data_IF_298858268997
#
_entry.id   IF_298858268997
#
_cell.length_a   1.000
_cell.length_b   1.000
_cell.length_c   1.000
_cell.angle_alpha   90.00
_cell.angle_beta   90.00
_cell.angle_gamma   90.00
#
_symmetry.space_group_name_H-M   'P 1'
#
loop_
_entity.id
_entity.type
_entity.pdbx_description
1 polymer ?
#
# COMPACT_ATOMS: atom_id res chain seq x y z
N UNK A 1 -80.12 28.69 26.55
CA UNK A 1 -80.27 28.49 28.07
C UNK A 1 -78.78 28.45 28.49
N UNK A 2 -78.07 30.02 28.67
CA UNK A 2 -78.42 30.53 30.12
C UNK A 2 -76.82 29.58 30.63
N UNK A 3 -76.28 30.41 30.58
CA UNK A 3 -74.90 31.25 31.61
C UNK A 3 -75.02 30.62 32.85
N UNK A 4 -73.37 31.29 33.18
CA UNK A 4 -73.03 31.72 34.39
C UNK A 4 -71.61 31.10 34.75
N UNK A 5 -70.52 31.52 35.00
CA UNK A 5 -69.72 32.53 35.69
C UNK A 5 -69.06 31.91 37.08
N UNK A 6 -68.32 31.94 37.71
CA UNK A 6 -66.91 33.11 37.96
C UNK A 6 -66.41 32.47 38.83
N UNK A 7 -64.67 32.21 38.65
CA UNK A 7 -63.82 33.47 39.82
C UNK A 7 -62.21 33.46 39.53
N UNK A 8 -61.84 33.82 39.57
CA UNK A 8 -60.12 34.33 39.79
C UNK A 8 -58.90 34.55 41.12
N UNK A 9 -58.31 33.92 41.23
CA UNK A 9 -57.08 34.51 42.26
C UNK A 9 -56.06 33.85 41.35
N UNK A 10 -54.67 34.82 41.53
CA UNK A 10 -54.27 36.16 41.69
C UNK A 10 -53.25 35.91 42.75
N UNK A 11 -51.95 36.10 42.07
CA UNK A 11 -50.61 36.11 43.28
C UNK A 11 -49.65 36.74 42.08
N UNK A 12 -49.03 37.90 42.03
CA UNK A 12 -48.34 38.87 41.81
C UNK A 12 -46.79 38.26 41.98
N UNK A 13 -45.63 38.43 41.47
CA UNK A 13 -44.18 38.28 42.01
C UNK A 13 -43.46 39.50 41.47
N UNK A 14 -42.42 39.91 42.14
CA UNK A 14 -41.82 41.38 42.05
C UNK A 14 -40.83 40.77 41.06
N UNK A 15 -40.69 41.60 40.41
CA UNK A 15 -38.86 42.01 39.90
C UNK A 15 -38.27 42.59 40.66
N UNK A 16 -37.17 42.06 41.08
CA UNK A 16 -35.51 42.57 41.41
C UNK A 16 -34.52 42.55 40.35
N UNK A 17 -33.78 43.55 39.85
CA UNK A 17 -33.50 43.86 38.44
C UNK A 17 -31.44 44.05 39.27
N UNK A 18 -30.90 42.32 39.24
CA UNK A 18 -29.10 42.04 39.38
C UNK A 18 -28.91 42.75 38.00
N UNK A 19 -27.48 44.01 38.41
CA UNK A 19 -26.82 44.21 37.20
C UNK A 19 -25.64 43.29 37.31
N UNK A 20 -25.37 42.76 35.87
CA UNK A 20 -24.27 41.92 35.48
C UNK A 20 -23.60 42.67 34.69
N UNK A 21 -22.29 43.35 34.94
CA UNK A 21 -21.25 43.93 34.27
C UNK A 21 -20.64 43.06 32.99
N UNK A 22 -20.63 43.81 32.16
CA UNK A 22 -20.37 43.31 30.78
C UNK A 22 -18.74 43.29 30.55
N UNK A 23 -18.63 42.05 30.61
CA UNK A 23 -16.87 41.34 29.92
C UNK A 23 -17.05 41.03 28.22
N UNK A 24 -16.61 42.10 27.78
CA UNK A 24 -16.21 41.88 26.22
C UNK A 24 -15.22 40.98 25.85
N UNK A 25 -15.88 39.94 25.41
CA UNK A 25 -15.17 39.21 25.17
C UNK A 25 -14.57 39.15 23.27
N UNK A 26 -13.24 39.62 22.77
CA UNK A 26 -13.18 39.46 21.71
C UNK A 26 -13.26 38.13 20.66
N UNK A 27 -13.73 37.78 19.72
CA UNK A 27 -13.27 36.58 19.03
C UNK A 27 -12.02 36.43 18.65
N UNK A 28 -11.24 35.51 19.54
CA UNK A 28 -10.10 34.78 18.80
C UNK A 28 -10.04 34.44 17.66
N UNK A 29 -9.36 34.80 16.79
CA UNK A 29 -9.24 33.90 15.28
C UNK A 29 -8.72 32.57 15.50
N UNK A 30 -9.60 31.81 15.26
CA UNK A 30 -9.27 30.14 15.24
C UNK A 30 -8.05 29.91 14.15
N UNK A 31 -6.95 29.64 14.19
CA UNK A 31 -5.80 29.53 13.74
C UNK A 31 -6.36 28.14 13.00
N UNK A 32 -5.62 27.61 11.96
CA UNK A 32 -6.00 26.41 10.82
C UNK A 32 -5.14 25.31 12.28
N UNK A 33 -5.92 24.46 12.33
CA UNK A 33 -5.74 23.00 12.71
C UNK A 33 -4.03 22.06 13.15
N UNK A 34 -3.98 21.72 13.49
CA UNK A 34 -2.41 21.01 13.76
C UNK A 34 -2.88 19.94 12.68
N UNK A 35 -2.17 19.67 11.65
CA UNK A 35 -2.16 18.39 11.30
C UNK A 35 -1.91 17.01 11.80
N UNK A 36 -2.37 16.20 11.53
CA UNK A 36 -2.30 14.95 11.98
C UNK A 36 -0.82 14.60 12.06
N UNK A 37 0.04 14.55 13.70
CA UNK A 37 1.06 13.76 13.58
C UNK A 37 1.25 12.72 13.15
N UNK A 38 1.91 12.50 11.99
CA UNK A 38 2.05 10.81 11.51
C UNK A 38 2.39 9.85 12.63
N UNK A 39 2.00 8.81 13.11
CA UNK A 39 2.39 8.02 13.88
C UNK A 39 3.49 7.64 13.46
N UNK A 40 5.12 7.92 14.36
CA UNK A 40 6.01 7.24 14.32
C UNK A 40 6.04 6.08 13.80
N UNK A 41 6.65 5.77 12.57
CA UNK A 41 7.04 4.46 11.69
C UNK A 41 7.88 3.65 12.23
N UNK A 42 7.45 1.96 12.02
CA UNK A 42 8.44 1.24 12.41
C UNK A 42 9.07 1.27 11.85
N UNK A 43 10.52 1.63 12.02
CA UNK A 43 11.34 1.49 11.01
C UNK A 43 12.08 0.26 10.31
N UNK A 44 11.87 0.32 9.19
CA UNK A 44 12.18 -1.11 8.33
C UNK A 44 13.23 -1.13 8.82
N UNK A 45 13.98 -2.08 8.33
CA UNK A 45 15.57 -2.70 8.45
C UNK A 45 16.77 -2.17 7.88
N UNK A 46 15.78 -1.40 6.62
CA UNK A 46 16.40 -0.46 5.49
C UNK A 46 17.37 0.85 6.05
N UNK A 47 18.44 1.14 5.91
CA UNK A 47 18.94 2.47 5.85
C UNK A 47 18.60 3.40 5.43
N UNK A 48 18.26 2.98 4.38
CA UNK A 48 17.35 3.78 2.88
C UNK A 48 16.26 3.46 2.36
N UNK A 49 16.14 3.27 0.96
CA UNK A 49 15.00 2.79 0.13
C UNK A 49 15.23 1.23 0.31
N UNK A 50 14.21 0.68 0.19
CA UNK A 50 14.27 -1.09 0.50
C UNK A 50 15.43 -1.90 -0.66
N UNK A 51 15.86 -2.75 -0.35
CA UNK A 51 16.72 -3.39 -1.07
C UNK A 51 17.05 -4.80 -0.68
N UNK A 52 17.52 -5.48 -2.09
CA UNK A 52 17.58 -6.84 -1.34
C UNK A 52 18.56 -7.64 -0.37
N UNK A 53 19.59 -6.86 0.31
CA UNK A 53 20.19 -6.99 1.53
C UNK A 53 19.70 -6.61 2.94
N UNK A 54 18.31 -6.40 2.70
CA UNK A 54 17.56 -5.80 3.85
C UNK A 54 16.42 -6.01 4.21
N UNK A 55 15.27 -6.68 2.69
CA UNK A 55 14.24 -6.90 2.85
C UNK A 55 14.74 -8.62 3.04
N UNK A 56 13.40 -9.04 3.13
CA UNK A 56 13.42 -10.68 2.94
C UNK A 56 13.53 -11.52 3.85
N UNK A 57 13.90 -12.57 3.71
CA UNK A 57 14.04 -13.50 5.16
C UNK A 57 15.27 -13.00 5.90
N UNK A 58 14.66 -12.56 6.99
CA UNK A 58 16.53 -11.71 7.26
C UNK A 58 17.45 -13.00 7.43
N UNK A 59 18.71 -12.51 7.52
CA UNK A 59 19.80 -13.36 7.47
C UNK A 59 20.48 -14.35 8.72
N UNK A 60 20.74 -15.09 8.33
CA UNK A 60 20.82 -16.37 9.74
C UNK A 60 19.79 -16.75 10.17
N UNK A 61 18.30 -16.80 9.92
CA UNK A 61 17.14 -17.56 10.31
C UNK A 61 17.10 -19.17 9.93
N UNK A 62 16.49 -19.43 10.84
CA UNK A 62 16.77 -21.30 10.44
C UNK A 62 15.45 -21.21 10.09
N UNK A 63 15.11 -21.94 8.80
CA UNK A 63 14.12 -21.97 8.04
C UNK A 63 13.72 -23.67 7.74
N UNK A 64 12.09 -23.95 8.74
CA UNK A 64 12.29 -25.24 8.85
C UNK A 64 11.20 -25.61 7.51
N UNK A 65 11.49 -26.35 6.80
CA UNK A 65 10.79 -26.75 5.47
C UNK A 65 9.37 -27.35 5.84
N UNK A 66 8.48 -26.75 5.57
CA UNK A 66 7.18 -27.50 5.31
C UNK A 66 6.48 -28.56 4.25
N UNK A 67 6.16 -29.75 4.54
CA UNK A 67 5.40 -30.56 3.56
C UNK A 67 4.37 -29.76 3.09
N UNK A 68 3.99 -29.98 1.73
CA UNK A 68 3.06 -29.39 0.97
C UNK A 68 1.52 -30.48 0.85
N UNK A 69 0.67 -29.90 1.54
CA UNK A 69 -0.46 -30.27 1.76
C UNK A 69 -1.81 -30.32 0.66
N UNK A 70 -1.67 -29.65 -0.54
CA UNK A 70 -2.07 -29.39 -1.67
C UNK A 70 -1.52 -30.07 -3.17
N UNK A 71 -2.49 -31.30 -3.15
CA UNK A 71 -1.25 -32.17 -4.56
C UNK A 71 0.14 -31.71 -5.04
N UNK A 72 0.67 -31.60 -3.94
CA UNK A 72 2.00 -31.24 -3.83
C UNK A 72 2.72 -30.12 -4.53
N UNK A 73 1.80 -28.97 -4.60
CA UNK A 73 2.09 -27.99 -5.53
C UNK A 73 2.51 -26.71 -4.26
N UNK A 74 0.99 -26.91 -3.26
CA UNK A 74 0.89 -25.63 -2.66
C UNK A 74 0.74 -26.13 -0.52
N UNK A 75 0.96 -24.86 -0.06
CA UNK A 75 0.84 -25.40 1.56
C UNK A 75 -0.65 -24.45 1.53
N UNK A 76 -1.61 -24.82 2.20
CA UNK A 76 -2.96 -24.23 2.18
C UNK A 76 -2.70 -24.01 3.99
N UNK A 77 -2.98 -22.72 4.32
CA UNK A 77 -3.89 -22.50 5.92
C UNK A 77 -4.74 -22.66 5.75
N UNK A 78 -5.80 -23.07 6.64
CA UNK A 78 -7.03 -23.20 6.62
C UNK A 78 -7.78 -23.07 8.08
N UNK A 79 -6.52 -22.61 9.25
CA UNK A 79 -7.21 -22.57 10.41
C UNK A 79 -6.92 -20.79 11.15
N UNK A 80 -7.70 -20.13 11.00
CA UNK A 80 -7.26 -18.56 11.64
C UNK A 80 -6.20 -18.36 12.63
N UNK A 81 -5.57 -17.35 12.78
CA UNK A 81 -4.68 -16.75 13.81
C UNK A 81 -3.79 -17.88 13.34
N UNK A 82 -2.90 -18.46 12.70
CA UNK A 82 -1.69 -19.23 12.57
C UNK A 82 -0.73 -18.33 12.20
N UNK A 83 0.00 -18.41 12.87
CA UNK A 83 1.25 -18.18 12.82
C UNK A 83 2.81 -18.82 11.68
N UNK A 84 2.69 -18.33 10.58
CA UNK A 84 4.05 -19.29 9.88
C UNK A 84 5.04 -18.38 10.39
N UNK A 85 6.01 -18.78 10.88
CA UNK A 85 7.43 -17.81 11.08
C UNK A 85 8.60 -18.95 11.49
N UNK A 86 9.72 -18.35 10.12
CA UNK A 86 10.50 -19.17 10.04
C UNK A 86 10.62 -20.22 9.50
N UNK A 87 9.37 -20.37 8.10
CA UNK A 87 9.08 -21.49 7.23
C UNK A 87 9.58 -21.23 5.89
N UNK A 88 9.84 -22.48 5.43
CA UNK A 88 10.48 -22.57 4.07
C UNK A 88 9.33 -23.10 3.42
N UNK A 89 8.19 -22.80 2.15
CA UNK A 89 7.32 -23.36 1.88
C UNK A 89 7.83 -23.24 0.26
N UNK A 90 7.83 -25.14 -0.46
CA UNK A 90 8.66 -24.98 -1.63
C UNK A 90 7.61 -25.30 -2.65
N UNK A 91 6.78 -24.17 -2.27
CA UNK A 91 5.83 -24.06 -3.88
C UNK A 91 4.91 -22.56 -3.14
N UNK A 92 3.78 -23.39 -3.79
CA UNK A 92 2.49 -21.91 -3.09
C UNK A 92 2.05 -21.78 -1.92
N UNK A 93 1.93 -20.95 -1.53
CA UNK A 93 1.15 -20.38 0.42
C UNK A 93 -0.29 -20.05 -0.55
N UNK A 94 -1.03 -20.78 -0.09
CA UNK A 94 -2.81 -20.28 -0.06
C UNK A 94 -3.04 -19.97 1.46
N UNK A 95 -3.62 -18.59 1.52
CA UNK A 95 -4.53 -18.30 2.57
C UNK A 95 -5.66 -18.02 2.88
N UNK A 96 -6.09 -19.61 3.02
CA UNK A 96 -7.64 -20.02 3.09
C UNK A 96 -8.43 -19.70 4.55
N UNK A 97 -7.49 -18.69 5.43
CA UNK A 97 -8.26 -18.30 6.90
C UNK A 97 -7.90 -16.69 7.34
N UNK A 98 -8.92 -16.56 7.87
CA UNK A 98 -8.60 -15.02 8.19
C UNK A 98 -7.43 -14.80 9.43
N UNK A 99 -6.66 -14.06 9.92
CA UNK A 99 -5.59 -13.79 10.66
C UNK A 99 -4.81 -14.14 10.86
N UNK A 100 -4.47 -14.64 8.97
CA UNK A 100 -2.93 -15.71 8.97
C UNK A 100 -1.79 -14.44 9.14
N UNK A 101 -0.92 -14.70 10.31
CA UNK A 101 0.54 -13.88 10.23
C UNK A 101 1.66 -14.76 9.20
N UNK A 102 2.61 -14.14 8.38
CA UNK A 102 3.56 -15.25 8.04
C UNK A 102 4.43 -14.21 7.98
N UNK A 103 5.98 -14.65 8.73
CA UNK A 103 7.30 -13.88 8.83
C UNK A 103 8.38 -14.57 8.97
N UNK A 104 8.89 -14.10 8.72
CA UNK A 104 10.71 -14.22 8.79
C UNK A 104 10.77 -15.94 7.75
N UNK A 105 9.80 -15.42 6.43
CA UNK A 105 9.53 -16.66 5.65
C UNK A 105 9.77 -16.89 4.16
N UNK A 106 10.82 -18.29 3.70
CA UNK A 106 10.67 -18.33 2.25
C UNK A 106 9.69 -18.79 1.66
N UNK A 107 9.12 -18.53 0.49
CA UNK A 107 7.97 -19.16 -0.09
C UNK A 107 8.59 -18.85 -1.57
N UNK A 108 8.61 -20.48 -2.32
CA UNK A 108 9.66 -20.63 -3.64
C UNK A 108 8.20 -20.02 -4.43
N UNK A 109 6.69 -19.77 -4.32
CA UNK A 109 6.01 -19.66 -5.09
C UNK A 109 4.74 -18.50 -4.71
N UNK A 110 3.71 -18.42 -5.26
CA UNK A 110 3.06 -17.32 -5.05
C UNK A 110 2.30 -16.96 -3.27
N UNK A 111 1.80 -16.25 -3.13
CA UNK A 111 1.29 -16.01 -1.53
C UNK A 111 -0.02 -15.81 -2.07
N UNK A 112 -1.28 -16.39 -2.19
CA UNK A 112 -2.97 -15.67 -2.46
C UNK A 112 -3.81 -15.77 -1.26
N UNK A 113 -4.51 -15.31 -1.31
CA UNK A 113 -5.92 -15.05 -0.13
C UNK A 113 -7.00 -15.44 -0.35
N UNK A 114 -7.35 -15.64 -1.84
CA UNK A 114 -8.46 -15.50 -2.51
C UNK A 114 -8.77 -17.24 -2.56
N UNK A 115 -9.86 -17.64 -2.18
CA UNK A 115 -11.25 -18.71 -2.62
C UNK A 115 -12.04 -18.45 -3.19
N UNK A 116 -12.61 -18.76 -4.69
CA UNK A 116 -13.67 -18.05 -5.26
C UNK A 116 -13.58 -16.74 -4.65
N UNK A 117 -15.04 -16.45 -4.71
CA UNK A 117 -15.72 -14.85 -4.78
C UNK A 117 -15.38 -14.30 -2.92
N UNK A 118 -14.31 -15.24 -2.13
CA UNK A 118 -13.98 -14.99 -1.00
C UNK A 118 -12.32 -14.85 -0.93
N UNK A 119 -12.09 -13.56 -0.37
CA UNK A 119 -10.55 -13.75 0.38
C UNK A 119 -10.66 -13.22 2.24
N UNK A 120 -8.87 -13.67 1.90
CA UNK A 120 -9.35 -13.46 3.25
C UNK A 120 -7.92 -12.41 3.92
N UNK A 121 -7.67 -12.54 5.43
CA UNK A 121 -7.27 -10.94 5.86
C UNK A 121 -5.93 -11.91 6.39
N UNK A 122 -4.74 -11.24 6.14
CA UNK A 122 -3.48 -11.84 6.35
C UNK A 122 -2.00 -10.37 6.96
N UNK A 123 -1.04 -11.32 7.38
CA UNK A 123 -0.26 -9.83 7.33
C UNK A 123 0.82 -10.99 6.96
N UNK A 124 2.10 -10.80 5.94
CA UNK A 124 3.17 -11.02 6.02
C UNK A 124 4.43 -9.80 5.74
N UNK A 125 5.52 -10.41 6.76
CA UNK A 125 6.46 -9.22 7.29
C UNK A 125 7.87 -10.07 7.23
N UNK A 126 9.00 -9.32 6.29
CA UNK A 126 10.33 -10.09 6.81
C UNK A 126 10.71 -11.22 6.14
N UNK A 127 10.23 -11.80 4.58
CA UNK A 127 9.50 -12.94 3.96
C UNK A 127 10.39 -12.50 2.34
N UNK A 128 10.83 -13.80 2.06
CA UNK A 128 10.91 -13.42 0.66
C UNK A 128 9.83 -14.65 -0.43
N UNK A 129 9.29 -13.73 -1.15
CA UNK A 129 7.72 -14.45 -1.89
C UNK A 129 8.68 -14.65 -3.52
N UNK A 130 8.60 -16.02 -4.36
CA UNK A 130 8.72 -16.15 -5.64
C UNK A 130 10.09 -17.07 -5.80
N UNK A 131 10.54 -17.72 -6.98
CA UNK A 131 11.53 -18.80 -6.94
C UNK A 131 13.06 -17.75 -6.98
N UNK A 132 14.18 -18.62 -6.56
CA UNK A 132 15.39 -18.01 -7.11
C UNK A 132 16.02 -18.26 -8.52
N UNK A 133 14.92 -18.79 -9.11
CA UNK A 133 15.49 -18.01 -10.96
C UNK A 133 14.07 -18.64 -11.49
N UNK A 134 14.20 -18.55 -12.42
CA UNK A 134 12.70 -18.56 -13.69
C UNK A 134 12.18 -17.18 -13.72
N UNK A 135 10.94 -17.00 -14.10
CA UNK A 135 9.80 -16.48 -14.12
C UNK A 135 8.31 -16.53 -13.99
N UNK A 136 7.75 -16.93 -13.30
CA UNK A 136 6.06 -16.56 -13.25
C UNK A 136 5.76 -15.58 -13.29
N UNK A 137 4.36 -15.94 -14.35
CA UNK A 137 3.72 -14.72 -14.67
C UNK A 137 2.69 -14.45 -13.78
N UNK A 138 2.18 -15.02 -12.69
CA UNK A 138 1.69 -14.59 -11.80
C UNK A 138 1.75 -14.02 -10.78
N UNK A 139 1.16 -12.49 -9.93
CA UNK A 139 1.61 -12.02 -9.34
C UNK A 139 2.28 -13.04 -7.86
N UNK A 140 2.97 -12.13 -7.69
CA UNK A 140 4.07 -12.67 -6.11
C UNK A 140 2.92 -12.87 -4.86
N UNK A 141 2.39 -11.43 -4.51
CA UNK A 141 1.11 -11.46 -3.39
C UNK A 141 0.25 -10.47 -4.00
N UNK A 142 -1.14 -11.12 -2.96
CA UNK A 142 -2.20 -10.85 -3.60
C UNK A 142 -3.29 -11.16 -2.44
N UNK A 143 -4.42 -11.53 -2.73
CA UNK A 143 -5.11 -10.21 -3.54
C UNK A 143 -5.84 -9.23 -2.89
N UNK A 144 -6.09 -9.16 -1.73
CA UNK A 144 -7.19 -7.45 -0.51
C UNK A 144 -6.44 -7.89 0.62
N UNK A 145 -7.27 -7.09 1.43
CA UNK A 145 -7.02 -7.09 2.57
C UNK A 145 -5.71 -7.66 3.29
N UNK A 146 -4.71 -7.50 2.80
CA UNK A 146 -3.26 -8.03 3.41
C UNK A 146 -2.33 -6.56 3.52
N UNK A 147 -1.44 -6.56 4.56
CA UNK A 147 -0.41 -5.94 5.07
C UNK A 147 0.92 -6.69 4.77
N UNK A 148 1.85 -6.06 3.83
CA UNK A 148 3.12 -6.78 3.39
C UNK A 148 4.10 -5.53 4.14
N UNK A 149 5.04 -6.38 4.88
CA UNK A 149 6.33 -5.45 5.19
C UNK A 149 7.51 -6.14 4.88
N UNK A 150 8.65 -5.00 4.47
CA UNK A 150 9.81 -5.58 4.47
C UNK A 150 10.45 -7.02 3.59
N UNK A 151 8.80 -7.29 2.67
CA UNK A 151 9.45 -8.00 1.44
C UNK A 151 10.73 -8.51 0.69
N UNK A 152 10.78 -9.17 0.13
CA UNK A 152 11.92 -9.26 -1.08
C UNK A 152 10.76 -10.36 -2.16
N UNK A 153 10.32 -10.10 -2.85
CA UNK A 153 9.38 -10.46 -3.92
C UNK A 153 10.52 -10.32 -5.55
N UNK A 154 10.55 -11.73 -5.84
CA UNK A 154 11.48 -11.72 -6.56
C UNK A 154 10.93 -12.67 -7.61
N UNK A 155 11.62 -13.35 -8.83
CA UNK A 155 10.84 -14.56 -10.03
C UNK A 155 9.35 -14.55 -10.48
N UNK A 156 8.85 -13.34 -10.12
CA UNK A 156 7.31 -13.18 -10.40
C UNK A 156 7.31 -11.66 -11.85
N UNK A 157 6.58 -11.65 -12.73
CA UNK A 157 5.96 -10.85 -13.58
C UNK A 157 5.60 -9.78 -12.97
N UNK A 158 4.23 -10.21 -12.35
CA UNK A 158 3.68 -9.09 -11.31
C UNK A 158 4.33 -9.39 -9.75
N UNK A 159 4.68 -7.84 -9.17
CA UNK A 159 5.29 -7.79 -7.91
C UNK A 159 3.84 -8.30 -6.95
N UNK A 160 3.09 -7.17 -6.66
CA UNK A 160 1.98 -7.57 -6.17
C UNK A 160 0.94 -7.13 -6.55
N UNK A 161 -0.86 -7.33 -6.15
CA UNK A 161 -1.70 -7.51 -6.46
C UNK A 161 -2.30 -6.69 -5.68
N UNK A 162 -3.53 -5.63 -6.38
CA UNK A 162 -4.68 -5.34 -5.46
C UNK A 162 -5.50 -5.26 -6.14
N UNK A 163 -6.97 -6.19 -5.50
CA UNK A 163 -8.08 -6.43 -6.24
C UNK A 163 -9.15 -6.98 -4.85
N UNK A 164 -9.14 -5.49 -4.28
CA UNK A 164 -10.05 -5.15 -3.15
C UNK A 164 -9.95 -4.11 -2.46
N UNK A 165 -10.33 -4.41 -0.89
CA UNK A 165 -9.99 -3.32 -0.18
C UNK A 165 -8.81 -3.31 0.54
N UNK A 166 -8.04 -2.54 1.69
CA UNK A 166 -7.33 -2.92 2.86
C UNK A 166 -6.08 -3.32 2.17
N UNK A 167 -5.67 -2.89 1.25
CA UNK A 167 -3.92 -3.53 0.92
C UNK A 167 -3.22 -2.43 1.32
N UNK A 168 -2.25 -3.15 1.95
CA UNK A 168 -1.05 -1.90 2.40
C UNK A 168 0.53 -2.40 2.55
N UNK A 169 1.52 -1.95 1.49
CA UNK A 169 2.49 -2.69 1.19
C UNK A 169 3.41 -1.58 1.39
N UNK A 170 4.52 -2.00 2.38
CA UNK A 170 5.47 -1.18 2.93
C UNK A 170 6.73 -1.59 3.14
N UNK A 171 8.02 -0.97 3.32
CA UNK A 171 9.27 -1.04 3.02
C UNK A 171 9.70 -2.59 2.33
N UNK A 172 9.39 -2.84 1.31
CA UNK A 172 9.26 -3.93 0.60
C UNK A 172 9.82 -3.65 -0.49
N UNK A 173 11.08 -4.48 -1.47
CA UNK A 173 11.74 -4.42 -2.69
C UNK A 173 11.22 -5.52 -3.51
N UNK A 174 11.05 -5.25 -4.79
CA UNK A 174 10.51 -6.09 -5.94
C UNK A 174 11.48 -6.09 -6.81
N UNK A 175 12.14 -7.53 -7.52
CA UNK A 175 12.81 -7.00 -9.24
C UNK A 175 11.49 -8.22 -9.70
N UNK A 176 11.40 -7.16 -10.53
CA UNK A 176 10.40 -7.86 -12.10
C UNK A 176 11.43 -8.77 -12.72
N UNK A 177 10.60 -9.87 -13.49
CA UNK A 177 10.86 -10.49 -14.51
C UNK A 177 9.74 -10.56 -15.66
N UNK A 178 10.11 -10.96 -16.86
CA UNK A 178 8.87 -11.19 -17.52
C UNK A 178 9.30 -12.53 -18.41
N UNK A 179 7.54 -13.12 -18.74
CA UNK A 179 7.47 -14.22 -20.04
C UNK A 179 7.03 -13.38 -21.54
N UNK A 180 7.15 -13.84 -22.37
CA UNK A 180 6.30 -13.34 -23.82
C UNK A 180 4.74 -13.04 -23.14
N UNK A 181 4.41 -11.86 -23.58
CA UNK A 181 2.93 -11.93 -23.38
C UNK A 181 2.32 -11.05 -21.77
N UNK A 182 3.49 -10.99 -20.90
CA UNK A 182 3.09 -10.67 -19.48
C UNK A 182 3.02 -8.63 -19.49
N UNK A 183 2.38 -8.41 -18.62
CA UNK A 183 2.37 -7.16 -18.44
C UNK A 183 3.35 -6.85 -17.80
N UNK A 184 3.92 -7.19 -16.71
CA UNK A 184 4.75 -6.98 -15.91
C UNK A 184 4.43 -5.48 -15.31
N UNK A 185 4.16 -5.85 -14.00
CA UNK A 185 3.69 -4.66 -13.07
C UNK A 185 4.84 -4.83 -11.55
N UNK A 186 4.90 -4.16 -11.05
CA UNK A 186 5.96 -3.91 -9.72
C UNK A 186 4.28 -4.19 -8.74
N UNK A 187 2.97 -3.01 -8.73
CA UNK A 187 1.93 -3.40 -8.32
C UNK A 187 0.95 -3.17 -9.47
N UNK A 188 -0.19 -3.78 -9.50
CA UNK A 188 -1.14 -4.12 -10.22
C UNK A 188 -2.71 -4.04 -9.68
N UNK A 189 -3.52 -2.80 -9.43
CA UNK A 189 -4.99 -3.23 -9.49
C UNK A 189 -5.41 -3.56 -10.87
N UNK A 190 -6.51 -4.34 -9.69
CA UNK A 190 -7.27 -5.31 -10.95
C UNK A 190 -8.56 -5.54 -9.73
N UNK A 191 -9.76 -4.81 -9.83
CA UNK A 191 -11.09 -4.28 -9.09
C UNK A 191 -10.47 -3.73 -7.51
N UNK A 192 -9.55 -3.11 -7.66
CA UNK A 192 -8.96 -2.56 -6.29
C UNK A 192 -10.57 -1.46 -5.91
N UNK A 193 -10.34 -1.95 -4.46
CA UNK A 193 -11.73 -1.18 -3.52
C UNK A 193 -10.36 0.51 -2.80
N UNK A 194 -10.92 0.18 -1.74
CA UNK A 194 -10.85 1.50 -0.91
C UNK A 194 -9.78 1.36 -0.45
N UNK A 195 -8.56 2.18 0.58
CA UNK A 195 -7.30 2.42 0.93
C UNK A 195 -5.84 1.38 0.38
N UNK A 196 -5.78 2.00 -0.59
CA UNK A 196 -4.58 1.19 -1.35
C UNK A 196 -3.44 1.83 -0.62
N UNK A 197 -2.37 1.80 -0.23
CA UNK A 197 -1.25 1.81 0.76
C UNK A 197 0.31 1.20 -0.02
N UNK A 198 1.29 1.82 -0.74
CA UNK A 198 2.05 1.79 -1.27
C UNK A 198 3.24 2.62 -1.20
N UNK A 199 3.87 2.45 0.40
CA UNK A 199 4.95 3.55 0.70
C UNK A 199 6.26 2.91 0.86
N UNK A 200 6.91 3.65 0.76
CA UNK A 200 8.54 3.05 0.82
C UNK A 200 9.22 2.06 0.74
N UNK A 201 8.62 2.02 -1.05
CA UNK A 201 9.17 -0.08 -1.41
C UNK A 201 10.05 0.85 -2.68
N UNK A 202 10.91 -0.35 -2.92
CA UNK A 202 11.94 -0.28 -4.08
C UNK A 202 11.37 -1.25 -5.36
N UNK A 203 11.05 -0.90 -6.40
CA UNK A 203 10.43 -1.39 -7.55
C UNK A 203 11.26 -1.62 -8.53
N UNK A 204 12.31 -2.17 -9.38
CA UNK A 204 13.45 -2.68 -9.83
C UNK A 204 12.60 -3.73 -11.47
N UNK A 205 12.12 -2.81 -11.94
CA UNK A 205 11.74 -3.53 -13.89
C UNK A 205 13.09 -3.00 -15.06
N UNK A 206 13.64 -2.88 -14.72
CA UNK A 206 15.48 -2.37 -15.37
C UNK A 206 15.17 -3.64 -16.65
N UNK A 207 15.12 -5.23 -16.22
CA UNK A 207 15.47 -5.71 -17.02
C UNK A 207 14.43 -6.66 -17.16
N UNK A 208 13.52 -6.08 -17.56
CA UNK A 208 12.30 -6.85 -18.13
C UNK A 208 11.78 -6.70 -19.65
N UNK A 209 11.65 -7.44 -20.61
CA UNK A 209 11.28 -7.07 -22.03
C UNK A 209 9.74 -7.05 -22.12
N UNK A 210 8.92 -7.61 -21.22
CA UNK A 210 7.72 -7.61 -21.51
C UNK A 210 6.81 -7.06 -20.24
N UNK A 211 6.92 -5.31 -20.61
CA UNK A 211 6.77 -4.38 -19.00
C UNK A 211 5.62 -3.86 -19.41
N UNK A 212 5.45 -3.03 -18.61
CA UNK A 212 3.74 -2.05 -18.48
C UNK A 212 4.29 -1.26 -17.34
N UNK A 213 4.28 -1.16 -16.33
CA UNK A 213 4.43 0.04 -15.36
C UNK A 213 5.08 -0.50 -13.77
N UNK A 214 6.21 -0.59 -13.17
CA UNK A 214 6.46 -0.34 -12.10
C UNK A 214 5.36 -0.34 -10.95
N UNK A 215 4.77 1.35 -11.42
CA UNK A 215 3.23 1.43 -10.57
C UNK A 215 2.18 1.47 -11.99
N UNK A 216 1.30 0.46 -11.45
CA UNK A 216 0.22 0.41 -12.37
C UNK A 216 -1.36 0.37 -12.01
N UNK A 217 -1.96 1.64 -11.59
CA UNK A 217 -2.99 1.74 -10.76
C UNK A 217 -3.89 2.00 -12.10
N UNK A 218 -4.50 1.49 -12.74
CA UNK A 218 -5.27 1.80 -14.13
C UNK A 218 -6.76 1.13 -13.67
N UNK A 219 -7.73 1.35 -12.58
CA UNK A 219 -8.97 0.94 -12.28
C UNK A 219 -9.87 1.54 -12.16
N UNK A 220 -10.77 2.11 -12.43
CA UNK A 220 -12.13 2.34 -11.88
C UNK A 220 -12.67 2.37 -10.74
N UNK A 221 -12.17 1.25 -9.68
CA UNK A 221 -12.66 0.69 -8.62
C UNK A 221 -11.85 1.38 -7.24
N UNK A 222 -10.88 2.31 -7.80
CA UNK A 222 -9.81 2.71 -6.37
C UNK A 222 -10.36 3.49 -6.15
N UNK A 223 -10.77 3.64 -4.67
CA UNK A 223 -11.34 4.89 -4.33
C UNK A 223 -10.07 4.92 -2.68
N UNK A 224 -9.41 6.30 -2.72
CA UNK A 224 -8.41 6.86 -2.04
C UNK A 224 -6.95 5.91 -2.09
N UNK A 225 -6.07 6.54 -2.40
CA UNK A 225 -4.73 5.41 -2.85
C UNK A 225 -3.77 6.56 -2.33
N UNK A 226 -2.30 5.73 -1.55
CA UNK A 226 -1.15 6.82 -0.91
C UNK A 226 -0.27 5.75 -1.50
N UNK A 227 -0.23 6.47 -2.78
CA UNK A 227 1.71 5.76 -2.64
C UNK A 227 2.81 7.13 -2.71
N UNK A 228 3.76 6.33 -1.71
CA UNK A 228 4.56 7.46 -1.27
C UNK A 228 5.73 6.91 -0.96
N UNK A 229 7.18 8.32 -1.15
CA UNK A 229 8.63 7.56 -0.95
C UNK A 229 9.20 6.27 -1.46
N UNK A 230 8.51 6.31 -2.52
CA UNK A 230 8.74 5.01 -3.46
C UNK A 230 10.42 5.08 -4.13
N UNK A 231 10.91 4.26 -4.46
CA UNK A 231 12.21 4.38 -5.31
C UNK A 231 11.68 3.40 -6.40
N UNK A 232 11.68 3.71 -7.88
CA UNK A 232 11.61 3.48 -8.88
C UNK A 232 11.82 3.01 -10.01
N UNK A 233 11.98 2.03 -11.01
CA UNK A 233 13.14 2.48 -11.69
C UNK A 233 12.60 1.28 -13.02
N UNK A 234 12.02 1.95 -14.36
CA UNK A 234 11.83 0.99 -15.48
C UNK A 234 10.53 1.15 -16.17
N UNK A 235 9.96 0.03 -16.59
CA UNK A 235 8.61 0.70 -17.44
C UNK A 235 8.48 1.25 -18.66
N UNK A 236 6.99 1.19 -19.11
CA UNK A 236 7.03 2.09 -20.41
C UNK A 236 6.30 3.12 -20.07
N UNK A 237 5.73 3.18 -19.21
CA UNK A 237 5.78 4.48 -18.48
C UNK A 237 6.19 3.92 -17.15
N UNK A 238 6.71 4.59 -16.28
CA UNK A 238 7.27 4.31 -14.56
C UNK A 238 5.81 4.14 -13.74
N UNK A 239 5.11 5.05 -13.77
CA UNK A 239 4.05 5.26 -13.11
C UNK A 239 2.89 5.57 -14.11
N UNK A 240 1.37 5.10 -13.61
CA UNK A 240 0.42 5.14 -14.06
C UNK A 240 -0.89 5.05 -12.67
N UNK A 241 -1.21 6.30 -12.70
CA UNK A 241 -2.37 6.07 -12.12
C UNK A 241 -3.42 7.36 -12.88
N UNK A 242 -4.84 5.88 -13.36
CA UNK A 242 -5.72 6.71 -13.86
C UNK A 242 -6.90 5.92 -13.50
N UNK A 243 -8.45 7.12 -13.67
CA UNK A 243 -9.79 6.78 -12.98
C UNK A 243 -10.00 6.22 -12.33
N UNK A 244 -9.16 6.52 -11.25
CA UNK A 244 -9.12 6.52 -9.69
C UNK A 244 -10.08 7.45 -9.11
N UNK A 245 -10.68 7.36 -7.82
CA UNK A 245 -11.11 8.59 -7.02
C UNK A 245 -11.05 8.77 -5.95
N UNK A 246 -11.60 9.32 -5.12
CA UNK A 246 -11.11 10.01 -3.97
C UNK A 246 -10.16 10.83 -3.68
N UNK A 247 -9.44 10.35 -2.22
CA UNK A 247 -7.82 10.82 -1.74
C UNK A 247 -6.72 10.19 -2.67
N UNK A 248 -6.27 10.65 -3.97
CA UNK A 248 -5.39 10.22 -4.59
C UNK A 248 -4.03 11.09 -4.23
N UNK A 249 -3.03 10.21 -3.16
CA UNK A 249 -1.71 11.02 -2.67
C UNK A 249 -0.44 10.11 -3.38
N UNK A 250 0.30 10.66 -4.32
CA UNK A 250 1.33 10.67 -5.25
C UNK A 250 2.56 11.69 -4.89
N UNK A 251 3.12 11.19 -3.31
CA UNK A 251 4.32 11.96 -2.92
C UNK A 251 5.53 11.42 -2.93
N UNK A 252 6.67 12.35 -2.82
CA UNK A 252 7.93 11.59 -1.95
C UNK A 252 8.73 10.76 -3.01
N UNK A 253 8.19 10.40 -3.58
CA UNK A 253 8.57 9.39 -4.89
C UNK A 253 10.09 9.77 -5.48
N UNK A 254 10.88 9.03 -6.01
CA UNK A 254 12.23 8.69 -6.52
C UNK A 254 11.86 8.45 -7.49
N UNK A 255 12.24 8.31 -8.89
CA UNK A 255 12.13 7.70 -10.22
C UNK A 255 13.85 8.06 -10.90
N UNK A 256 14.19 6.85 -11.04
CA UNK A 256 15.51 6.73 -11.78
C UNK A 256 15.39 7.28 -13.02
N UNK A 257 16.37 8.34 -13.40
CA UNK A 257 16.29 9.09 -14.29
C UNK A 257 16.41 8.14 -15.72
N UNK A 258 15.48 8.97 -16.59
CA UNK A 258 16.12 7.67 -18.20
C UNK A 258 15.59 6.23 -18.11
N UNK A 259 15.23 5.83 -16.73
CA UNK A 259 15.13 4.21 -16.84
C UNK A 259 13.96 3.68 -17.40
N UNK A 260 12.83 4.85 -18.25
CA UNK A 260 11.56 4.35 -18.95
C UNK A 260 12.06 4.30 -20.26
N UNK A 261 10.79 3.34 -20.69
CA UNK A 261 11.01 3.41 -22.26
C UNK A 261 10.49 4.73 -23.18
N UNK A 262 8.90 4.99 -22.73
CA UNK A 262 8.13 5.92 -23.25
C UNK A 262 8.23 7.47 -22.43
N UNK A 263 7.78 7.30 -21.18
CA UNK A 263 7.96 8.52 -20.47
C UNK A 263 7.73 7.97 -18.77
N UNK A 264 8.15 8.57 -17.77
CA UNK A 264 8.45 8.64 -16.46
C UNK A 264 6.72 8.54 -15.55
N UNK A 265 5.71 9.59 -16.63
CA UNK A 265 4.41 9.12 -15.50
C UNK A 265 3.51 9.41 -16.96
N UNK A 266 2.45 8.69 -17.05
CA UNK A 266 1.09 8.90 -17.65
C UNK A 266 0.13 8.64 -17.15
N UNK A 267 -0.33 10.07 -16.34
CA UNK A 267 -1.38 9.84 -15.51
C UNK A 267 -2.43 10.46 -14.83
N UNK A 268 -3.67 10.93 -14.26
CA UNK A 268 -4.72 11.91 -14.40
C UNK A 268 -4.24 12.82 -13.67
N UNK A 269 -3.71 13.30 -14.10
CA UNK A 269 -2.54 14.34 -12.75
C UNK A 269 -3.40 15.41 -11.66
N UNK A 270 -4.63 15.93 -12.67
CA UNK A 270 -5.55 17.61 -11.67
C UNK A 270 -6.27 16.33 -10.37
N UNK A 271 -6.42 15.34 -10.89
CA UNK A 271 -7.10 14.31 -9.33
C UNK A 271 -5.93 14.03 -8.46
N UNK A 272 -4.67 14.06 -8.89
CA UNK A 272 -3.54 14.23 -7.65
C UNK A 272 -3.15 14.64 -7.11
N UNK A 273 -3.13 14.52 -5.75
CA UNK A 273 -1.87 14.99 -4.77
C UNK A 273 -0.59 15.14 -5.16
N UNK A 274 -0.11 15.50 -5.91
CA UNK A 274 1.19 15.32 -6.41
C UNK A 274 2.13 16.13 -5.97
N UNK A 275 3.20 15.93 -4.98
CA UNK A 275 4.27 16.86 -4.48
C UNK A 275 5.11 16.31 -4.22
N UNK A 276 6.77 17.12 -4.50
CA UNK A 276 7.86 15.96 -3.52
C UNK A 276 8.52 15.34 -4.53
N UNK A 277 7.94 14.86 -5.33
CA UNK A 277 8.58 13.61 -6.60
C UNK A 277 9.71 14.09 -7.13
N UNK A 278 10.94 13.38 -7.41
CA UNK A 278 12.15 13.85 -8.01
C UNK A 278 12.63 12.13 -8.49
N UNK A 279 13.03 13.00 -9.86
CA UNK A 279 14.10 12.49 -10.57
C UNK A 279 15.36 12.21 -9.89
N UNK A 280 16.19 10.96 -9.64
CA UNK A 280 17.17 10.83 -9.31
C UNK A 280 17.96 9.88 -9.91
N UNK A 281 19.37 9.51 -10.03
CA UNK A 281 20.88 8.74 -10.07
C UNK A 281 20.68 7.93 -8.52
N UNK A 282 20.77 6.66 -9.12
CA UNK A 282 21.07 5.24 -7.82
C UNK A 282 22.70 5.03 -8.36
N UNK A 283 23.27 4.43 -7.12
CA UNK A 283 24.07 3.26 -7.26
C UNK A 283 23.70 1.99 -7.48
N UNK A 284 24.64 0.79 -7.34
CA UNK A 284 24.27 -0.65 -7.52
C UNK A 284 23.52 -0.87 -6.15
N UNK A 285 23.73 -0.07 -5.30
CA UNK A 285 22.96 -0.93 -4.14
C UNK A 285 21.77 -0.04 -3.78
N UNK A 286 21.24 0.58 -4.57
CA UNK A 286 19.72 1.41 -4.73
C UNK A 286 19.96 2.62 -4.15
N UNK A 287 20.98 2.90 -3.95
CA UNK A 287 21.44 4.24 -2.97
C UNK A 287 21.02 5.44 -3.94
N UNK A 288 20.05 6.92 -3.43
CA UNK A 288 20.39 7.43 -4.44
C UNK A 288 21.47 8.17 -4.17
N UNK A 289 21.90 8.63 -5.42
CA UNK A 289 23.43 9.51 -5.53
C UNK A 289 23.30 10.74 -5.91
N UNK A 290 22.44 11.05 -6.47
CA UNK A 290 22.36 12.87 -6.59
C UNK A 290 20.52 12.79 -7.05
N UNK A 291 19.88 13.67 -6.94
CA UNK A 291 18.36 14.92 -7.51
C UNK A 291 18.77 14.91 -8.88
N UNK A 292 18.43 14.60 -9.87
CA UNK A 292 18.20 15.67 -11.53
C UNK A 292 17.45 15.81 -11.25
N UNK A 293 16.36 16.48 -10.85
CA UNK A 293 15.55 17.40 -10.58
C UNK A 293 14.13 16.84 -10.23
N UNK A 294 12.72 17.51 -10.56
CA UNK A 294 11.55 17.35 -9.78
C UNK A 294 10.92 16.51 -10.91
N UNK A 295 10.26 15.59 -10.42
CA UNK A 295 9.37 14.17 -11.64
C UNK A 295 7.90 15.28 -11.13
N UNK A 296 7.90 15.59 -12.65
CA UNK A 296 6.30 16.46 -12.60
C UNK A 296 5.69 15.46 -13.03
N UNK A 297 3.97 15.55 -13.26
CA UNK A 297 2.92 14.92 -13.36
C UNK A 297 2.38 15.96 -14.77
N UNK A 298 2.23 15.84 -15.83
CA UNK A 298 1.41 16.98 -16.73
C UNK A 298 0.45 15.92 -17.13
N UNK A 299 -0.55 16.71 -17.18
CA UNK A 299 -2.10 16.07 -17.29
C UNK A 299 -3.25 16.56 -17.01
#
# INVERSE_FOLDING_TARGET
MTTRSRLLAGVSATVAALLLAACTLSPEATGPAPAPSGSARPAGRCPHHPNPACTGVPPGTKLTRLALNEDGAAYRVRTSGVVLDGVHIPGHLLIHADDVTVRNSLIDGYVINADGPRSFRFTIEDSTVGPAGGCQTLPGVGQDKYTAVGLHVRGHSDGFRASGDDVVIRDSYVKLCSNPGDHSDGIQTYRTGRGLVFDHNTVDQRDVKHATAPIFLVDDQIVDAVVTNNLVMGGTYSIQLKNARGKLVMRGNSLVDKSWIYGPVDSDCRTVDWAGNSLVTIDRSYRITSVVGPLACAG
#
